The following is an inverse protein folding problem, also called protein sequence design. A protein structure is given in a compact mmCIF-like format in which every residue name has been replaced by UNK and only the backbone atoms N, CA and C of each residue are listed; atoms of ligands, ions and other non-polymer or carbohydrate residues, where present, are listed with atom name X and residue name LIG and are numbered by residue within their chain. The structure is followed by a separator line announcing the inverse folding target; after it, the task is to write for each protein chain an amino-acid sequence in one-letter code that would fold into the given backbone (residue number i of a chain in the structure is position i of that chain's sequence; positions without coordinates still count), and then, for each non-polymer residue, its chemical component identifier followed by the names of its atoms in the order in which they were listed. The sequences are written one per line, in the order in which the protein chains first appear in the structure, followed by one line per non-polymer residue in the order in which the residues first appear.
data_IF_355553499909
#
_entry.id   IF_355553499909
#
_cell.length_a   1.000
_cell.length_b   1.000
_cell.length_c   1.000
_cell.angle_alpha   90.00
_cell.angle_beta   90.00
_cell.angle_gamma   90.00
#
_symmetry.space_group_name_H-M   'P 1'
#
loop_
_entity.id
_entity.type
_entity.pdbx_description
1 polymer ?
#
# COMPACT_ATOMS: atom_id res chain seq x y z
N UNK A 1 -6.50 -9.22 -17.60
CA UNK A 1 -7.49 -8.61 -17.10
C UNK A 1 -6.69 -7.02 -17.04
N UNK A 2 -7.60 -6.05 -17.58
CA UNK A 2 -6.66 -4.75 -17.15
C UNK A 2 -7.16 -4.69 -15.23
N UNK A 3 -6.09 -4.02 -14.89
CA UNK A 3 -6.41 -3.61 -13.20
C UNK A 3 -7.19 -2.27 -13.22
N UNK A 4 -7.11 -1.34 -13.76
CA UNK A 4 -8.08 -0.16 -13.48
C UNK A 4 -8.23 -0.32 -15.25
N UNK A 5 -9.81 -0.32 -15.08
CA UNK A 5 -10.51 -0.09 -16.50
C UNK A 5 -10.66 1.66 -16.61
N UNK A 6 -10.27 1.71 -17.75
CA UNK A 6 -11.00 3.18 -17.63
C UNK A 6 -12.17 4.00 -17.52
N UNK A 7 -13.01 3.21 -17.22
CA UNK A 7 -14.96 3.55 -16.52
C UNK A 7 -14.80 3.88 -15.43
N UNK A 8 -13.41 2.66 -14.66
CA UNK A 8 -13.45 3.30 -13.23
C UNK A 8 -12.97 4.31 -12.94
N UNK A 9 -11.77 4.99 -13.79
CA UNK A 9 -10.99 6.15 -13.87
C UNK A 9 -11.94 7.51 -14.04
N UNK A 10 -13.12 7.24 -14.95
CA UNK A 10 -14.33 8.21 -14.81
C UNK A 10 -14.80 8.35 -13.79
N UNK A 11 -15.54 6.77 -13.12
CA UNK A 11 -16.25 7.09 -12.15
C UNK A 11 -15.33 8.15 -10.54
N UNK A 12 -13.87 7.32 -10.88
CA UNK A 12 -13.37 8.05 -9.84
C UNK A 12 -13.05 9.79 -9.88
N UNK A 13 -13.30 10.34 -11.45
CA UNK A 13 -13.11 11.44 -11.31
C UNK A 13 -15.02 12.79 -11.37
N UNK A 14 -15.83 11.80 -11.28
CA UNK A 14 -17.02 12.46 -11.00
C UNK A 14 -16.95 12.10 -9.50
N UNK A 15 -16.07 11.46 -8.85
CA UNK A 15 -16.29 11.35 -7.53
C UNK A 15 -15.15 11.78 -6.37
N UNK A 16 -14.23 12.07 -7.24
CA UNK A 16 -12.85 13.14 -6.72
C UNK A 16 -12.80 14.13 -7.75
N UNK A 17 -13.47 15.40 -7.78
CA UNK A 17 -13.35 16.16 -8.72
C UNK A 17 -11.95 17.31 -8.44
N UNK A 18 -11.88 17.01 -7.53
CA UNK A 18 -10.34 17.82 -6.58
C UNK A 18 -9.02 16.87 -7.23
N UNK A 19 -9.01 15.45 -7.96
CA UNK A 19 -8.13 14.58 -8.46
C UNK A 19 -8.06 14.61 -9.76
N UNK A 20 -8.42 15.57 -10.50
CA UNK A 20 -8.32 15.68 -12.09
C UNK A 20 -7.26 15.24 -12.60
N UNK A 21 -6.38 16.23 -12.41
CA UNK A 21 -4.95 16.04 -12.75
C UNK A 21 -4.12 14.92 -12.56
N UNK A 22 -4.46 14.17 -11.82
CA UNK A 22 -3.97 12.77 -11.55
C UNK A 22 -4.80 12.11 -12.15
N UNK A 23 -5.91 12.08 -12.21
CA UNK A 23 -7.09 11.00 -12.87
C UNK A 23 -6.36 11.52 -14.60
N UNK A 24 -6.52 12.08 -14.69
CA UNK A 24 -5.97 12.75 -16.18
C UNK A 24 -4.25 11.77 -16.72
N UNK A 25 -3.30 12.14 -15.26
CA UNK A 25 -2.19 11.22 -15.99
C UNK A 25 -2.44 10.04 -15.79
N UNK A 26 -2.74 9.34 -14.39
CA UNK A 26 -3.45 7.80 -14.73
C UNK A 26 -3.75 7.33 -15.80
N UNK A 27 -4.70 8.00 -16.91
CA UNK A 27 -5.83 7.72 -18.34
C UNK A 27 -4.27 7.76 -19.02
N UNK A 28 -3.74 8.52 -18.96
CA UNK A 28 -2.70 8.51 -20.23
C UNK A 28 -1.41 7.17 -19.82
N UNK A 29 -1.44 7.23 -18.89
CA UNK A 29 -0.31 5.85 -18.11
C UNK A 29 -1.05 4.63 -18.82
N UNK A 30 -0.89 3.65 -19.71
CA UNK A 30 -1.31 2.38 -19.74
C UNK A 30 -1.14 1.22 -19.14
N UNK A 31 -1.72 1.35 -17.83
CA UNK A 31 -1.99 0.28 -17.02
C UNK A 31 -2.27 -0.78 -17.30
N UNK A 32 -2.05 -1.62 -18.37
CA UNK A 32 -1.72 -2.55 -18.52
C UNK A 32 -1.96 -4.24 -17.60
N UNK A 33 -2.75 -4.43 -17.01
CA UNK A 33 -2.61 -5.46 -15.36
C UNK A 33 -1.70 -6.73 -16.88
N UNK A 34 -0.32 -6.81 -16.37
CA UNK A 34 0.29 -7.88 -16.82
C UNK A 34 0.31 -8.54 -15.43
N UNK A 35 0.52 -10.05 -15.65
CA UNK A 35 1.27 -10.90 -14.48
C UNK A 35 2.26 -10.37 -14.20
N UNK A 36 2.62 -10.34 -12.85
CA UNK A 36 4.11 -9.73 -12.01
C UNK A 36 4.39 -8.63 -11.86
N UNK A 37 6.05 -7.83 -12.73
CA UNK A 37 6.05 -6.31 -11.92
C UNK A 37 6.30 -5.64 -12.63
N UNK A 38 4.89 -4.54 -12.74
CA UNK A 38 5.02 -3.41 -13.75
C UNK A 38 5.55 -2.27 -12.98
N UNK A 39 6.19 -1.06 -13.48
CA UNK A 39 6.67 -0.07 -12.82
C UNK A 39 6.90 0.75 -13.93
N UNK A 40 5.45 1.80 -13.29
CA UNK A 40 5.34 3.22 -13.90
C UNK A 40 5.89 4.72 -13.21
N UNK A 41 6.76 5.40 -14.27
CA UNK A 41 7.15 6.39 -13.27
C UNK A 41 6.38 8.04 -13.93
N UNK A 42 5.90 8.59 -12.77
CA UNK A 42 5.02 9.82 -12.99
C UNK A 42 5.94 10.62 -12.24
N UNK A 43 6.85 11.47 -13.54
CA UNK A 43 7.74 12.65 -13.53
C UNK A 43 7.12 13.61 -12.49
N UNK A 44 6.11 14.21 -13.12
CA UNK A 44 4.87 15.13 -12.62
C UNK A 44 4.72 15.17 -11.36
N UNK A 45 4.88 14.14 -10.91
CA UNK A 45 4.42 13.66 -9.20
C UNK A 45 5.50 13.07 -8.48
N UNK A 46 6.70 13.34 -9.06
CA UNK A 46 7.95 12.43 -8.32
C UNK A 46 7.61 11.05 -8.07
N UNK A 47 6.61 10.41 -8.34
CA UNK A 47 6.31 9.13 -7.79
C UNK A 47 6.65 8.10 -9.09
N UNK A 48 7.34 7.31 -8.68
CA UNK A 48 7.41 5.50 -9.00
C UNK A 48 6.23 4.96 -8.72
N UNK A 49 5.38 4.05 -9.32
CA UNK A 49 4.29 3.23 -8.80
C UNK A 49 4.93 1.64 -9.58
N UNK A 50 4.41 0.95 -8.47
CA UNK A 50 4.83 -0.14 -8.93
C UNK A 50 3.66 -1.21 -8.77
N UNK A 51 3.31 -1.56 -9.87
CA UNK A 51 1.81 -2.40 -9.78
C UNK A 51 2.61 -3.91 -9.94
N UNK A 52 2.18 -4.63 -8.51
CA UNK A 52 2.36 -6.12 -8.85
C UNK A 52 0.78 -7.11 -8.59
N UNK A 53 0.59 -7.35 -10.08
CA UNK A 53 -0.22 -8.81 -10.15
C UNK A 53 0.09 -10.07 -9.85
N UNK A 54 0.35 -10.35 -8.89
CA UNK A 54 0.11 -11.71 -8.04
C UNK A 54 -0.56 -11.78 -7.06
N UNK A 55 -0.19 -13.38 -7.00
CA UNK A 55 -0.77 -14.46 -5.68
C UNK A 55 0.06 -13.08 -3.80
N UNK A 56 -0.57 -12.62 -3.32
CA UNK A 56 -0.02 -11.78 -2.41
C UNK A 56 0.80 -12.51 -1.54
N UNK A 57 1.03 -13.61 -1.39
CA UNK A 57 2.15 -14.62 -0.49
C UNK A 57 3.34 -14.65 -1.81
N UNK A 58 3.20 -14.81 -2.93
CA UNK A 58 3.98 -15.23 -3.82
C UNK A 58 5.08 -13.23 -3.88
N UNK A 59 3.90 -12.62 -4.46
CA UNK A 59 4.44 -11.18 -4.48
C UNK A 59 4.82 -10.64 -3.31
N UNK A 60 4.53 -11.43 -1.89
CA UNK A 60 5.62 -10.47 -0.49
C UNK A 60 6.95 -11.01 -0.52
N UNK A 61 7.00 -12.44 -0.72
CA UNK A 61 8.54 -12.97 -1.10
C UNK A 61 9.37 -12.60 -1.82
N UNK A 62 8.88 -12.11 -3.01
CA UNK A 62 9.56 -11.96 -4.31
C UNK A 62 10.08 -10.15 -4.52
N UNK A 63 9.46 -9.48 -2.90
CA UNK A 63 9.59 -8.18 -2.99
C UNK A 63 11.20 -8.11 -2.30
N UNK A 64 11.78 -7.41 -3.53
CA UNK A 64 13.21 -6.95 -3.13
C UNK A 64 13.54 -5.12 -2.83
N UNK A 65 11.97 -5.03 -1.57
CA UNK A 65 12.33 -3.70 -1.28
C UNK A 65 12.51 -3.57 0.66
N UNK A 66 13.14 -3.55 0.97
CA UNK A 66 13.71 -2.98 2.26
C UNK A 66 13.05 -1.37 2.65
N UNK A 67 12.92 -1.82 3.97
CA UNK A 67 12.94 -0.37 4.93
C UNK A 67 11.48 0.43 4.35
N UNK A 68 10.66 -0.09 4.28
CA UNK A 68 8.77 0.50 4.06
C UNK A 68 8.71 1.18 5.10
N UNK A 69 8.37 2.47 4.98
CA UNK A 69 7.69 3.45 5.89
C UNK A 69 6.54 3.49 6.05
N UNK A 70 5.28 3.59 5.63
CA UNK A 70 3.95 3.31 5.60
C UNK A 70 3.50 2.18 4.86
N UNK A 71 2.51 1.53 5.48
CA UNK A 71 1.66 0.28 5.07
C UNK A 71 -0.01 0.61 4.74
N UNK A 72 -0.37 0.29 3.68
CA UNK A 72 -1.94 0.17 3.87
C UNK A 72 -2.47 -0.84 3.76
N UNK A 73 -2.70 -1.29 4.39
CA UNK A 73 -3.34 -2.78 4.26
C UNK A 73 -5.05 -3.15 4.45
N UNK A 74 -5.01 -3.08 3.08
CA UNK A 74 -6.03 -3.11 2.20
C UNK A 74 -6.22 -4.12 1.45
N UNK A 75 -6.31 -4.69 1.97
CA UNK A 75 -6.30 -6.13 1.26
C UNK A 75 -8.44 -6.08 1.56
N UNK A 76 -9.31 -7.52 0.63
CA UNK A 76 -10.38 -8.20 1.34
C UNK A 76 -10.89 -8.22 2.71
N UNK A 77 -12.20 -8.41 2.51
CA UNK A 77 -12.49 -8.96 3.96
C UNK A 77 -11.69 -10.22 4.23
N UNK A 78 -11.19 -10.61 5.41
CA UNK A 78 -10.53 -11.20 5.88
C UNK A 78 -11.27 -12.83 6.89
N UNK A 79 -12.62 -12.66 6.28
CA UNK A 79 -13.38 -13.98 6.06
C UNK A 79 -13.38 -14.67 5.33
N UNK A 80 -13.32 -13.64 3.84
CA UNK A 80 -13.91 -14.06 2.28
C UNK A 80 -12.39 -14.38 1.99
N UNK A 81 -11.38 -13.84 1.95
CA UNK A 81 -9.72 -13.79 1.61
C UNK A 81 -9.01 -13.99 2.73
N UNK A 82 -9.27 -15.09 3.57
CA UNK A 82 -8.38 -15.32 5.06
C UNK A 82 -6.49 -15.53 4.26
N UNK A 83 -6.45 -15.92 2.97
CA UNK A 83 -4.98 -16.28 2.67
C UNK A 83 -4.34 -14.45 2.33
N UNK A 84 -4.70 -13.54 2.49
CA UNK A 84 -4.17 -12.09 2.67
C UNK A 84 -3.97 -11.76 3.49
N UNK A 85 -4.24 -12.59 4.72
CA UNK A 85 -4.02 -12.52 6.14
C UNK A 85 -3.24 -13.50 7.12
N UNK A 86 -2.51 -13.66 6.48
CA UNK A 86 -1.90 -14.73 7.09
C UNK A 86 -0.72 -14.45 8.17
N UNK A 87 0.01 -15.03 9.26
CA UNK A 87 0.84 -14.22 9.95
C UNK A 87 2.17 -14.64 8.87
N UNK A 88 2.38 -15.43 7.81
CA UNK A 88 3.67 -15.03 7.34
C UNK A 88 3.42 -13.58 6.40
N UNK A 89 2.33 -13.20 5.90
CA UNK A 89 2.19 -12.03 5.41
C UNK A 89 2.29 -10.63 6.09
N UNK A 90 2.01 -11.13 7.64
CA UNK A 90 2.16 -9.92 8.49
C UNK A 90 3.13 -10.19 8.98
N UNK A 91 4.12 -10.98 9.08
CA UNK A 91 5.15 -11.25 9.83
C UNK A 91 6.08 -10.47 8.62
N UNK A 92 6.18 -11.21 7.29
CA UNK A 92 7.06 -10.26 6.11
C UNK A 92 6.38 -8.49 5.99
N UNK A 93 5.38 -8.29 6.20
CA UNK A 93 4.85 -7.00 6.12
C UNK A 93 6.30 -6.09 7.43
N UNK A 94 6.05 -6.75 8.60
CA UNK A 94 6.98 -6.30 9.89
C UNK A 94 8.57 -6.39 9.40
N UNK A 95 8.93 -7.70 8.96
CA UNK A 95 10.31 -7.50 7.99
C UNK A 95 10.45 -6.68 7.24
N UNK A 96 9.78 -6.32 6.43
CA UNK A 96 10.18 -5.14 5.18
C UNK A 96 9.85 -3.64 5.89
N UNK A 97 9.47 -3.38 6.69
CA UNK A 97 9.30 -2.28 7.63
C UNK A 97 10.84 -1.48 8.18
N UNK A 98 10.03 -0.22 7.51
CA UNK A 98 11.84 0.66 8.58
C UNK A 98 11.55 0.87 9.73
N UNK A 99 12.34 1.14 10.66
CA UNK A 99 11.98 1.78 12.02
C UNK A 99 11.59 2.98 12.01
N UNK A 100 10.46 3.24 12.71
CA UNK A 100 9.62 4.10 13.02
C UNK A 100 8.42 4.08 11.82
N UNK A 101 8.16 2.95 11.23
CA UNK A 101 7.02 2.80 10.04
C UNK A 101 5.85 2.73 10.74
N UNK A 102 4.75 2.84 9.84
CA UNK A 102 3.43 3.16 10.56
C UNK A 102 2.70 2.16 9.58
N UNK A 103 1.83 1.33 9.78
CA UNK A 103 0.48 0.99 9.24
C UNK A 103 -0.68 1.54 9.81
N UNK A 104 -1.87 0.81 8.73
CA UNK A 104 -3.26 1.44 8.71
C UNK A 104 -4.15 0.12 8.18
N UNK A 105 -4.96 -0.08 8.57
CA UNK A 105 -6.10 -1.20 7.98
C UNK A 105 -7.34 -1.08 8.52
N UNK A 106 -8.41 -1.28 7.36
CA UNK A 106 -10.04 -1.05 7.33
C UNK A 106 -10.01 -2.24 8.51
N UNK A 107 -9.74 -3.18 8.71
CA UNK A 107 -9.79 -4.30 9.38
C UNK A 107 -9.85 -3.91 11.02
N UNK A 108 -10.32 -4.76 12.13
CA UNK A 108 -10.01 -4.77 13.27
C UNK A 108 -10.21 -6.00 14.03
N UNK A 109 -10.04 -7.04 13.15
CA UNK A 109 -10.25 -8.52 13.50
C UNK A 109 -9.43 -8.83 14.54
N UNK A 110 -9.57 -9.48 15.42
CA UNK A 110 -8.96 -9.78 16.42
C UNK A 110 -7.59 -10.36 16.73
N UNK A 111 -7.90 -11.78 15.47
CA UNK A 111 -6.65 -12.68 14.93
C UNK A 111 -5.68 -11.71 13.97
N UNK A 112 -5.81 -10.36 13.56
CA UNK A 112 -4.86 -10.22 12.76
C UNK A 112 -4.01 -9.04 14.22
N UNK A 113 -4.97 -8.23 14.51
CA UNK A 113 -4.40 -7.40 15.26
C UNK A 113 -3.37 -8.46 16.38
N UNK A 114 -3.48 -9.61 16.86
CA UNK A 114 -2.87 -10.12 17.33
C UNK A 114 -1.49 -10.51 16.56
N UNK A 115 -1.62 -11.02 15.65
CA UNK A 115 -0.34 -11.02 14.86
C UNK A 115 0.40 -10.21 14.73
N UNK A 116 -0.50 -9.21 14.69
CA UNK A 116 0.83 -7.79 14.37
C UNK A 116 1.22 -7.60 15.30
N UNK A 117 0.87 -7.34 16.98
CA UNK A 117 1.95 -7.03 18.16
C UNK A 117 2.61 -7.85 18.14
N UNK A 118 2.25 -9.74 18.02
CA UNK A 118 3.32 -10.68 18.00
C UNK A 118 4.08 -10.31 17.26
N UNK A 119 4.51 -9.67 16.22
CA UNK A 119 5.56 -9.41 15.23
C UNK A 119 6.09 -8.54 15.70
N UNK A 120 5.70 -7.42 16.81
CA UNK A 120 6.11 -6.47 17.30
C UNK A 120 5.43 -4.94 17.03
N UNK A 121 4.61 -4.84 16.23
CA UNK A 121 4.15 -3.27 16.33
C UNK A 121 3.56 -3.30 17.43
N UNK A 122 3.76 -2.11 17.40
CA UNK A 122 2.53 -1.14 18.75
C UNK A 122 1.09 -1.27 17.91
N UNK A 123 0.02 -1.67 18.07
CA UNK A 123 -1.02 -1.71 17.55
C UNK A 123 -2.13 -0.68 18.58
N UNK A 124 -3.23 0.11 17.72
CA UNK A 124 -4.20 1.42 18.24
C UNK A 124 -5.56 0.27 17.35
N UNK A 125 -6.42 0.03 18.07
CA UNK A 125 -7.41 0.11 17.84
C UNK A 125 -8.54 1.92 17.84
N UNK A 126 -8.37 2.34 16.76
CA UNK A 126 -9.64 3.10 16.33
C UNK A 126 -10.74 3.29 15.82
N UNK A 127 -11.60 4.13 15.88
CA UNK A 127 -12.57 4.42 15.39
C UNK A 127 -12.84 4.49 13.96
N UNK A 128 -13.59 3.80 13.12
CA UNK A 128 -13.52 3.71 11.68
C UNK A 128 -14.12 4.20 11.07
N UNK A 129 -13.79 5.01 9.36
CA UNK A 129 -14.53 5.24 8.59
C UNK A 129 -15.68 4.80 8.40
N UNK A 130 -16.61 6.03 8.00
CA UNK A 130 -18.13 5.57 7.42
C UNK A 130 -19.15 5.16 8.29
N UNK A 131 -19.53 3.87 7.69
CA UNK A 131 -20.38 3.22 8.47
C UNK A 131 -19.52 1.93 9.16
N UNK A 132 -18.31 1.94 9.40
CA UNK A 132 -17.67 0.68 9.70
C UNK A 132 -17.43 1.67 11.54
N UNK A 133 -17.17 0.61 12.54
CA UNK A 133 -17.09 0.97 13.90
C UNK A 133 -15.68 0.85 14.25
N UNK A 134 -14.65 0.81 13.76
CA UNK A 134 -13.32 0.40 14.17
C UNK A 134 -12.42 -0.07 13.03
N UNK A 135 -11.20 0.45 13.26
CA UNK A 135 -9.87 0.15 12.16
C UNK A 135 -8.82 0.09 13.29
N UNK A 136 -7.60 -0.65 12.52
CA UNK A 136 -6.52 -0.42 13.60
C UNK A 136 -5.38 0.19 12.87
N UNK A 137 -4.76 0.71 13.44
CA UNK A 137 -3.27 1.56 12.94
C UNK A 137 -2.45 1.29 13.88
N UNK A 138 -0.92 1.17 13.43
CA UNK A 138 0.26 1.22 14.53
C UNK A 138 1.17 1.78 13.73
N UNK A 139 2.76 1.03 14.79
CA UNK A 139 3.85 1.74 14.37
C UNK A 139 4.73 0.22 15.10
N UNK A 140 5.83 0.54 13.81
CA UNK A 140 6.94 -0.47 14.24
C UNK A 140 8.01 0.40 14.87
N UNK A 141 8.54 0.89 16.49
CA UNK A 141 8.85 0.72 17.20
C UNK A 141 10.55 0.88 17.54
N UNK A 142 11.34 1.09 16.83
CA UNK A 142 12.95 1.19 17.57
C UNK A 142 13.86 2.26 18.01
N UNK A 143 14.04 1.86 19.37
CA UNK A 143 14.63 3.25 20.46
C UNK A 143 15.46 3.35 19.48
N UNK A 144 15.28 4.42 18.44
CA UNK A 144 16.66 5.16 17.80
C UNK A 144 15.84 6.32 17.60
N UNK A 145 16.50 7.51 17.82
CA UNK A 145 16.22 8.83 17.33
C UNK A 145 16.42 9.48 16.17
N UNK A 146 16.18 9.07 15.03
CA UNK A 146 16.23 9.69 14.06
C UNK A 146 14.65 9.45 13.54
N UNK A 147 13.81 10.86 13.36
CA UNK A 147 13.18 11.15 12.42
C UNK A 147 12.89 11.46 11.39
N UNK A 148 12.96 9.98 10.46
CA UNK A 148 12.58 9.91 9.48
C UNK A 148 11.55 10.43 9.14
N UNK A 149 11.96 11.58 7.41
CA UNK A 149 10.20 11.45 6.50
C UNK A 149 10.38 10.78 5.93
N UNK A 150 8.58 10.46 5.89
CA UNK A 150 8.03 9.06 5.18
C UNK A 150 8.94 9.22 3.89
N UNK A 151 9.00 8.13 3.05
CA UNK A 151 9.85 8.00 1.79
C UNK A 151 9.72 6.94 0.89
N UNK A 152 8.72 5.95 1.99
CA UNK A 152 8.70 4.84 0.79
C UNK A 152 6.71 4.48 1.42
N UNK A 153 6.34 4.36 0.54
CA UNK A 153 4.56 3.74 1.27
C UNK A 153 4.38 2.92 0.37
N UNK A 154 3.64 1.16 1.20
CA UNK A 154 3.86 0.14 0.60
C UNK A 154 2.04 0.26 0.62
N UNK A 155 1.12 -0.32 -0.69
CA UNK A 155 0.01 -0.27 -0.76
C UNK A 155 -0.38 -1.95 -0.97
N UNK A 156 -1.02 -2.72 0.21
CA UNK A 156 -1.40 -3.91 -0.38
C UNK A 156 -2.62 -3.84 -0.42
N UNK A 157 -3.46 -4.14 -1.94
CA UNK A 157 -4.86 -3.99 -2.46
C UNK A 157 -4.97 -2.95 -3.30
N UNK A 158 -5.09 -3.15 -4.42
CA UNK A 158 -5.89 -2.58 -6.07
C UNK A 158 -7.24 -2.13 -5.40
N UNK A 159 -7.54 -1.79 -4.32
CA UNK A 159 -9.37 -2.18 -4.11
C UNK A 159 -9.66 -0.34 -3.89
N UNK A 160 -10.72 0.08 -4.56
CA UNK A 160 -11.19 1.49 -5.00
C UNK A 160 -10.26 2.24 -3.07
N UNK A 161 -10.32 1.79 -1.95
CA UNK A 161 -9.83 2.45 -1.01
C UNK A 161 -8.21 2.69 -0.72
N UNK A 162 -7.34 1.79 -1.74
CA UNK A 162 -6.16 1.73 -1.64
C UNK A 162 -5.87 2.43 -2.96
N UNK A 163 -6.39 2.57 -4.24
CA UNK A 163 -6.13 3.53 -5.46
C UNK A 163 -6.53 4.86 -5.17
N UNK A 164 -7.66 5.05 -4.13
CA UNK A 164 -7.77 6.22 -2.95
C UNK A 164 -6.61 7.16 -2.42
N UNK A 165 -6.37 6.33 -1.66
CA UNK A 165 -5.02 6.35 -1.03
C UNK A 165 -3.76 7.20 -1.48
N UNK A 166 -3.23 6.06 -2.68
CA UNK A 166 -2.19 6.60 -3.84
C UNK A 166 -2.21 7.63 -4.32
N UNK A 167 -3.52 8.07 -4.64
CA UNK A 167 -4.00 9.40 -5.09
C UNK A 167 -3.68 10.65 -4.12
N UNK A 168 -4.52 10.19 -2.87
CA UNK A 168 -4.12 11.29 -1.68
C UNK A 168 -2.80 11.60 -1.10
N UNK A 169 -2.11 10.37 -1.23
CA UNK A 169 -0.31 10.32 -0.92
C UNK A 169 0.26 11.23 -1.70
N UNK A 170 -0.15 11.22 -3.42
CA UNK A 170 0.80 11.91 -4.30
C UNK A 170 0.61 13.83 -4.20
N UNK A 171 -0.63 13.88 -3.77
CA UNK A 171 -1.38 15.19 -3.33
C UNK A 171 -1.12 15.66 -2.26
N UNK A 172 -0.29 15.47 -1.43
CA UNK A 172 0.15 15.52 -0.02
C UNK A 172 1.51 15.68 -0.43
N UNK A 173 2.65 17.02 0.04
CA UNK A 173 4.16 17.21 -0.42
C UNK A 173 4.86 16.25 0.45
N UNK A 174 4.78 15.04 0.34
CA UNK A 174 5.46 13.95 0.84
C UNK A 174 6.63 13.24 -0.42
N UNK A 175 7.80 14.39 -0.43
CA UNK A 175 8.96 13.74 -0.92
C UNK A 175 9.06 12.28 -1.07
N UNK A 176 8.97 11.88 -2.10
CA UNK A 176 8.96 10.57 -2.18
C UNK A 176 10.69 10.73 -3.40
N UNK A 177 11.46 10.38 -2.21
CA UNK A 177 12.88 10.23 -2.69
C UNK A 177 12.80 8.28 -3.57
N UNK A 178 12.88 8.73 -4.98
CA UNK A 178 13.09 7.32 -5.49
C UNK A 178 14.38 6.87 -5.51
N UNK A 179 14.63 5.94 -4.97
CA UNK A 179 15.58 5.17 -4.90
C UNK A 179 15.36 4.30 -5.66
N UNK A 180 16.39 4.10 -6.94
CA UNK A 180 16.33 2.95 -8.03
C UNK A 180 16.66 1.67 -7.38
N UNK A 181 15.15 1.12 -7.62
CA UNK A 181 15.18 -0.36 -7.63
C UNK A 181 15.53 -0.91 -9.17
N UNK A 182 16.35 -1.68 -8.94
CA UNK A 182 17.17 -2.22 -10.08
C UNK A 182 16.52 -3.77 -9.45
N UNK A 183 15.61 -4.13 -10.91
CA UNK A 183 15.08 -5.51 -10.72
C UNK A 183 15.74 -5.92 -11.81
N UNK A 184 17.25 -6.53 -11.07
CA UNK A 184 17.89 -8.04 -11.75
C UNK A 184 16.86 -8.70 -12.26
N UNK A 185 16.62 -8.83 -13.33
CA UNK A 185 16.26 -9.92 -14.10
C UNK A 185 17.19 -11.32 -13.90
N UNK A 186 17.61 -12.20 -13.30
CA UNK A 186 18.17 -13.15 -13.83
C UNK A 186 17.55 -13.98 -15.26
N UNK A 187 18.70 -14.33 -16.19
CA UNK A 187 18.19 -14.86 -17.25
C UNK A 187 17.75 -16.30 -16.94
#
# INVERSE_FOLDING_TARGET
KKIIEKRNLVLLEEAFPNLKKEIKILKECDLVGHNGFECISIPDLKIRLILITEDVQKAINDICISNIDAWFLDGFDPKKNPEMWTEDILKAVFDLSSCDSSFSSFTSVGRIRRALLENGFEVEKIKGFGTKRHRIVGRKFVDNKKSNKIKKIAILGAGFSGSNLAFNLANSNIEVEGHNIRLERDN
#
